data_IF_564437622078
#
_entry.id   IF_564437622078
#
_cell.length_a   1.000
_cell.length_b   1.000
_cell.length_c   1.000
_cell.angle_alpha   90.00
_cell.angle_beta   90.00
_cell.angle_gamma   90.00
#
_symmetry.space_group_name_H-M   'P 1'
#
loop_
_entity.id
_entity.type
_entity.pdbx_description
1 polymer ?
#
# COMPACT_ATOMS: atom_id res chain seq x y z
N UNK A 1 -2.09 -13.32 -11.68
CA UNK A 1 -3.50 -12.57 -11.12
C UNK A 1 -3.37 -12.54 -10.22
N UNK A 2 -3.89 -12.95 -9.58
CA UNK A 2 -4.01 -12.32 -7.64
C UNK A 2 -2.98 -11.92 -7.13
N UNK A 3 -1.63 -12.52 -7.73
CA UNK A 3 0.01 -11.73 -6.78
C UNK A 3 -0.43 -10.42 -6.76
N UNK A 4 -0.05 -10.15 -8.69
CA UNK A 4 -0.62 -8.37 -8.98
C UNK A 4 -1.50 -7.38 -8.58
N UNK A 5 -2.88 -8.35 -7.99
CA UNK A 5 -3.64 -7.61 -7.86
C UNK A 5 -3.45 -7.15 -6.42
N UNK A 6 -3.06 -8.01 -5.24
CA UNK A 6 -2.56 -8.10 -4.00
C UNK A 6 -1.38 -6.94 -3.72
N UNK A 7 -0.44 -6.49 -4.76
CA UNK A 7 0.91 -5.96 -4.75
C UNK A 7 0.05 -4.23 -5.23
N UNK A 8 -0.87 -4.43 -6.30
CA UNK A 8 -2.10 -3.32 -6.29
C UNK A 8 -2.26 -2.52 -5.17
N UNK A 9 -2.96 -3.45 -4.06
CA UNK A 9 -3.54 -3.21 -2.92
C UNK A 9 -2.44 -2.21 -2.02
N UNK A 10 -1.49 -2.39 -1.71
CA UNK A 10 -0.23 -2.38 -1.10
C UNK A 10 -0.28 -0.30 -1.12
N UNK A 11 -0.54 0.07 0.60
CA UNK A 11 -0.80 1.16 1.02
C UNK A 11 0.54 2.50 0.54
N UNK A 12 0.99 2.18 -0.48
CA UNK A 12 1.85 3.24 -0.62
C UNK A 12 1.98 3.36 -2.05
N UNK A 13 2.88 4.45 -2.58
CA UNK A 13 3.33 4.91 -3.99
C UNK A 13 1.89 5.52 -4.82
N UNK A 14 1.82 5.31 -6.19
CA UNK A 14 0.53 5.50 -6.95
C UNK A 14 -0.27 4.69 -7.47
N UNK A 15 -0.15 3.05 -6.11
CA UNK A 15 -1.01 1.73 -6.50
C UNK A 15 -2.35 2.21 -5.70
N UNK A 16 -3.47 1.53 -6.29
CA UNK A 16 -4.63 2.02 -5.62
C UNK A 16 -4.60 1.86 -4.02
N UNK A 17 -4.08 0.90 -3.73
CA UNK A 17 -4.17 0.96 -2.30
C UNK A 17 -3.41 2.07 -1.23
N UNK A 18 -2.64 3.11 -2.09
CA UNK A 18 -2.08 4.04 -1.97
C UNK A 18 -3.34 4.88 -1.84
N UNK A 19 -3.94 5.41 -2.57
CA UNK A 19 -5.52 5.63 -2.46
C UNK A 19 -5.95 5.48 -1.46
N UNK A 20 -6.65 4.62 -1.55
CA UNK A 20 -7.32 3.92 -0.20
C UNK A 20 -6.60 4.13 0.63
N UNK A 21 -5.53 4.19 1.16
CA UNK A 21 -4.86 4.45 2.70
C UNK A 21 -4.56 5.95 2.51
N UNK A 22 -4.31 6.74 1.66
CA UNK A 22 -4.67 8.05 1.62
C UNK A 22 -6.13 8.40 2.47
N UNK A 23 -7.38 8.07 1.73
CA UNK A 23 -8.06 8.61 1.91
C UNK A 23 -8.72 7.97 3.49
N UNK A 24 -7.92 6.95 4.20
CA UNK A 24 -8.23 6.08 5.26
C UNK A 24 -7.38 7.47 6.39
N UNK A 25 -6.38 7.26 6.49
CA UNK A 25 -5.44 7.83 7.06
C UNK A 25 -4.91 9.44 6.77
N UNK A 26 -5.25 10.08 5.31
CA UNK A 26 -5.42 10.95 5.83
C UNK A 26 -3.60 11.78 5.64
N UNK A 27 -3.54 12.24 6.46
CA UNK A 27 -2.36 13.27 7.29
C UNK A 27 -1.42 12.44 7.85
N UNK A 28 -1.73 10.94 8.17
CA UNK A 28 -1.05 9.78 8.67
C UNK A 28 -0.35 9.08 7.37
N UNK A 29 -0.69 9.33 6.45
CA UNK A 29 -0.88 8.50 5.14
C UNK A 29 1.07 8.52 4.93
N UNK A 30 1.56 9.79 5.09
CA UNK A 30 3.14 9.23 4.73
C UNK A 30 4.12 8.56 5.61
N UNK A 31 3.36 7.97 6.67
CA UNK A 31 3.70 7.12 8.00
C UNK A 31 3.68 5.89 7.43
N UNK A 32 2.34 5.51 7.16
CA UNK A 32 1.72 4.08 6.56
C UNK A 32 2.73 3.67 5.28
N UNK A 33 3.08 4.72 4.07
CA UNK A 33 3.64 4.45 3.11
C UNK A 33 5.15 4.08 3.76
N UNK A 34 5.73 4.64 4.63
CA UNK A 34 6.98 4.31 4.72
C UNK A 34 7.14 3.01 5.69
N UNK A 35 6.23 3.00 6.43
CA UNK A 35 6.25 1.37 6.89
C UNK A 35 5.94 0.08 6.17
N UNK A 36 5.13 0.70 5.33
CA UNK A 36 5.04 -0.47 4.03
C UNK A 36 6.59 -0.88 3.35
N UNK A 37 6.84 0.46 3.04
CA UNK A 37 8.38 0.38 1.85
C UNK A 37 9.54 -0.65 3.30
N UNK A 38 9.39 -0.09 4.46
CA UNK A 38 10.38 -1.00 5.30
C UNK A 38 9.51 -2.48 5.54
N UNK A 39 8.69 -2.47 5.74
CA UNK A 39 8.44 -3.97 5.46
C UNK A 39 8.21 -4.58 4.48
N UNK A 40 8.37 -4.30 2.93
CA UNK A 40 8.71 -4.50 1.62
C UNK A 40 9.98 -5.40 1.97
N UNK A 41 11.26 -4.16 2.07
CA UNK A 41 12.24 -3.99 2.24
C UNK A 41 12.75 -5.35 3.54
N UNK A 42 12.45 -5.30 4.47
CA UNK A 42 12.93 -6.39 5.53
C UNK A 42 12.37 -7.61 4.54
N UNK A 43 11.11 -7.57 3.85
CA UNK A 43 10.35 -8.86 3.91
C UNK A 43 11.83 -9.37 2.50
N UNK A 44 12.24 -8.51 1.39
CA UNK A 44 13.34 -8.77 0.92
C UNK A 44 14.78 -9.94 1.40
N UNK A 45 14.82 -8.77 2.20
CA UNK A 45 16.11 -9.25 3.45
C UNK A 45 16.19 -10.37 3.85
N UNK A 46 14.72 -10.55 4.48
CA UNK A 46 14.82 -11.83 5.11
C UNK A 46 14.18 -12.95 4.50
N UNK A 47 13.70 -13.37 3.84
CA UNK A 47 13.07 -13.85 2.67
C UNK A 47 14.10 -14.74 1.81
N UNK A 48 14.95 -13.26 1.21
CA UNK A 48 16.01 -13.53 0.21
C UNK A 48 15.20 -13.50 -1.18
N UNK A 49 14.16 -13.10 -1.66
CA UNK A 49 13.51 -12.65 -2.17
C UNK A 49 13.42 -11.52 -3.30
N UNK A 50 14.06 -11.72 -3.93
CA UNK A 50 14.17 -9.99 -5.00
C UNK A 50 13.53 -9.08 -5.46
N UNK A 51 12.08 -9.88 -5.75
CA UNK A 51 11.03 -9.77 -5.99
C UNK A 51 10.41 -8.32 -5.11
N UNK A 52 10.44 -8.86 -3.46
CA UNK A 52 10.05 -7.53 -2.67
C UNK A 52 11.00 -5.83 -2.53
N UNK A 53 12.47 -6.01 -2.99
CA UNK A 53 12.89 -4.91 -3.50
C UNK A 53 12.83 -4.51 -4.86
N UNK A 54 12.27 -5.04 -5.63
CA UNK A 54 11.66 -4.94 -7.14
C UNK A 54 10.21 -3.65 -6.73
N UNK A 55 9.39 -3.90 -6.08
CA UNK A 55 8.62 -3.42 -5.44
C UNK A 55 8.23 -2.35 -4.54
N UNK A 56 9.52 -2.19 -4.01
CA UNK A 56 9.93 -1.37 -3.16
C UNK A 56 10.56 0.22 -3.69
N UNK A 57 11.10 -1.03 -4.78
CA UNK A 57 11.97 0.30 -6.07
C UNK A 57 10.66 0.86 -6.83
N UNK A 58 9.78 0.29 -7.41
CA UNK A 58 8.82 0.87 -7.95
C UNK A 58 8.10 1.95 -6.92
N UNK A 59 7.99 1.66 -5.40
CA UNK A 59 7.06 2.38 -4.92
C UNK A 59 8.11 4.04 -4.81
N UNK A 60 8.90 3.76 -4.56
CA UNK A 60 10.37 4.90 -4.48
C UNK A 60 9.99 5.63 -5.76
N UNK A 61 9.69 5.01 -7.13
CA UNK A 61 9.65 5.74 -8.50
C UNK A 61 8.68 6.60 -8.42
N UNK A 62 7.32 5.82 -8.08
CA UNK A 62 6.11 6.20 -8.53
C UNK A 62 5.93 7.67 -8.10
N UNK A 63 7.32 8.38 -6.92
CA UNK A 63 6.84 9.45 -5.86
C UNK A 63 5.63 9.91 -5.06
N UNK A 64 6.33 10.58 -4.30
CA UNK A 64 5.29 10.93 -2.89
C UNK A 64 3.77 11.05 -3.86
N UNK A 65 2.70 10.56 -4.46
CA UNK A 65 1.63 10.58 -4.94
C UNK A 65 0.52 11.10 -3.61
N UNK A 66 0.55 12.09 -3.09
CA UNK A 66 -0.34 12.86 -2.99
C UNK A 66 -0.30 14.39 -2.72
N UNK A 67 -1.02 15.04 -3.57
CA UNK A 67 -0.75 16.53 -2.93
C UNK A 67 -1.63 17.21 -2.06
N UNK A 68 -1.14 17.13 -0.94
CA UNK A 68 -2.05 17.90 -0.05
C UNK A 68 -3.52 18.63 -0.38
N UNK A 69 -4.70 18.00 -0.40
CA UNK A 69 -5.87 18.82 -0.73
C UNK A 69 -5.92 19.98 0.18
N UNK A 70 -5.78 21.26 0.28
CA UNK A 70 -6.24 22.55 1.14
C UNK A 70 -7.41 21.97 2.00
N UNK A 71 -8.18 21.32 1.71
CA UNK A 71 -9.77 20.74 2.39
C UNK A 71 -9.94 19.85 2.63
N UNK A 72 -9.50 19.18 3.84
CA UNK A 72 -9.65 18.38 5.06
C UNK A 72 -10.91 17.99 5.99
N UNK A 73 -12.21 18.39 5.02
CA UNK A 73 -13.34 19.17 6.05
C UNK A 73 -14.44 18.06 5.90
N UNK A 74 -14.24 16.78 4.40
CA UNK A 74 -15.34 16.00 4.71
C UNK A 74 -14.82 14.21 4.93
N UNK A 75 -14.80 13.91 6.50
CA UNK A 75 -14.74 12.65 6.90
C UNK A 75 -15.38 11.69 5.98
N UNK A 76 -14.50 10.77 5.58
CA UNK A 76 -14.97 9.63 5.68
C UNK A 76 -16.04 8.74 5.32
N UNK A 77 -17.54 8.86 4.32
CA UNK A 77 -18.64 7.79 4.53
C UNK A 77 -18.31 6.34 5.27
N UNK A 78 -18.89 5.97 6.31
CA UNK A 78 -19.21 4.98 6.77
C UNK A 78 -19.21 3.54 5.18
N UNK A 79 -19.71 4.03 4.38
CA UNK A 79 -19.19 2.60 3.32
C UNK A 79 -18.06 2.82 2.86
N UNK A 80 -17.09 3.86 2.88
CA UNK A 80 -15.96 4.26 2.15
C UNK A 80 -14.84 3.76 3.40
N UNK A 81 -15.20 3.83 4.51
CA UNK A 81 -14.39 3.28 5.33
C UNK A 81 -14.20 1.23 5.79
N UNK A 82 -15.35 1.13 5.63
CA UNK A 82 -15.57 -0.51 5.42
C UNK A 82 -14.84 -1.23 3.85
N UNK A 83 -14.83 -0.32 2.93
CA UNK A 83 -14.57 -0.59 1.54
C UNK A 83 -12.77 -0.31 1.90
N UNK A 84 -11.90 0.74 2.34
CA UNK A 84 -11.23 0.59 2.78
C UNK A 84 -10.41 -0.38 3.41
N UNK A 85 -11.00 -0.51 4.63
CA UNK A 85 -10.83 -2.09 5.52
C UNK A 85 -10.84 -3.46 4.75
N UNK A 86 -12.07 -3.78 3.71
CA UNK A 86 -11.46 -4.90 2.65
C UNK A 86 -10.87 -4.90 2.03
N UNK A 87 -10.34 -3.71 1.73
CA UNK A 87 -9.18 -3.88 0.80
C UNK A 87 -7.60 -4.22 1.61
N UNK A 88 -7.57 -3.90 2.49
CA UNK A 88 -6.61 -3.75 3.95
C UNK A 88 -6.70 -5.46 4.00
N UNK A 89 -7.84 -5.89 4.46
CA UNK A 89 -8.09 -7.73 4.62
C UNK A 89 -7.70 -8.44 3.22
N UNK A 90 -7.99 -7.70 1.85
CA UNK A 90 -7.37 -8.75 0.49
C UNK A 90 -6.15 -8.07 0.46
N UNK A 91 -5.52 -7.82 1.02
CA UNK A 91 -3.79 -7.56 0.85
C UNK A 91 -3.20 -8.80 1.81
N UNK A 92 -3.59 -9.05 3.08
CA UNK A 92 -3.60 -9.81 3.68
C UNK A 92 -3.73 -11.10 3.18
N UNK A 93 -4.83 -11.13 2.89
CA UNK A 93 -4.98 -12.53 2.08
C UNK A 93 -4.45 -12.94 1.10
N UNK A 94 -4.41 -11.96 -0.05
CA UNK A 94 -3.35 -12.23 -1.37
C UNK A 94 -1.92 -12.28 -1.15
N UNK A 95 -1.72 -11.33 -0.04
CA UNK A 95 -0.07 -11.26 -0.22
C UNK A 95 0.38 -13.23 0.13
N UNK A 96 1.42 -13.53 -0.72
CA UNK A 96 1.94 -14.96 -0.83
C UNK A 96 3.11 -14.46 -0.59
N UNK A 97 3.91 -14.73 0.50
CA UNK A 97 5.35 -14.64 1.18
C UNK A 97 6.65 -15.19 0.03
N UNK A 98 6.16 -15.94 -0.47
CA UNK A 98 6.57 -16.83 -1.56
C UNK A 98 5.42 -17.42 -2.82
N UNK A 99 5.38 -15.87 -3.98
CA UNK A 99 4.64 -16.29 -4.89
C UNK A 99 5.20 -16.89 -5.98
N UNK A 100 6.38 -17.87 -6.23
CA UNK A 100 7.19 -18.53 -7.10
C UNK A 100 8.08 -19.47 -5.79
N UNK A 101 7.96 -20.67 -6.13
CA UNK A 101 9.15 -21.32 -6.13
C UNK A 101 9.77 -21.88 -6.90
#
# INVERSE_FOLDING_TARGET
GLFLTGMNLLPAGQLDGGHVAYALFGRSYPYIANLTLLVLLGMGFFLQQPQWFFWAFFIMLSGPSHPRPLNDISGLDQARTLIGAFSILLLFLLITPQPFS
#
